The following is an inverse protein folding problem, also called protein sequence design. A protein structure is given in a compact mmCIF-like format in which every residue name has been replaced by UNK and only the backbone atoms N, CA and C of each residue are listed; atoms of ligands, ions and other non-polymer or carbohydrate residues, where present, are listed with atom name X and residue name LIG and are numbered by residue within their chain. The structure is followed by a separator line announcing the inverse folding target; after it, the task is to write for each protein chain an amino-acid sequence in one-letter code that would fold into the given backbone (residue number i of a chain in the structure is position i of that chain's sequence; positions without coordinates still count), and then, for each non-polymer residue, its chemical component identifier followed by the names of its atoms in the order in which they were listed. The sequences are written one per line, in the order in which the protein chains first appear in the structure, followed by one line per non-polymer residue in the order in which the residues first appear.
data_IF_536821901059
#
_entry.id   IF_536821901059
#
_cell.length_a   1.000
_cell.length_b   1.000
_cell.length_c   1.000
_cell.angle_alpha   90.00
_cell.angle_beta   90.00
_cell.angle_gamma   90.00
#
_symmetry.space_group_name_H-M   'P 1'
#
loop_
_entity.id
_entity.type
_entity.pdbx_description
1 polymer ?
#
# COMPACT_ATOMS: atom_id res chain seq x y z
N UNK A 1 -23.17 -0.44 52.12
CA UNK A 1 -22.88 -1.91 52.64
C UNK A 1 -21.98 -2.08 50.88
N UNK A 2 -21.21 -3.19 51.09
CA UNK A 2 -20.75 -4.55 50.58
C UNK A 2 -21.18 -4.70 49.47
N UNK A 3 -20.01 -5.46 48.43
CA UNK A 3 -19.27 -5.85 48.67
C UNK A 3 -18.46 -5.81 46.90
N UNK A 4 -17.24 -6.02 47.00
CA UNK A 4 -16.15 -6.42 45.95
C UNK A 4 -16.73 -8.10 45.14
N UNK A 5 -16.55 -7.72 43.74
CA UNK A 5 -15.67 -8.76 43.31
C UNK A 5 -14.39 -8.42 42.08
N UNK A 6 -13.32 -9.30 42.21
CA UNK A 6 -12.59 -9.21 41.09
C UNK A 6 -12.78 -10.36 40.45
N UNK A 7 -12.30 -10.37 39.19
CA UNK A 7 -12.44 -11.42 38.20
C UNK A 7 -11.13 -11.28 37.40
N UNK A 8 -10.05 -12.15 37.64
CA UNK A 8 -9.21 -12.31 37.59
C UNK A 8 -9.20 -13.22 36.38
N UNK A 9 -9.31 -13.29 34.70
CA UNK A 9 -8.71 -13.77 33.72
C UNK A 9 -7.59 -13.86 33.26
N UNK A 10 -7.40 -15.44 33.35
CA UNK A 10 -6.20 -16.59 33.23
C UNK A 10 -5.95 -16.36 31.72
N UNK A 11 -4.78 -15.97 31.90
CA UNK A 11 -3.87 -16.03 30.65
C UNK A 11 -3.62 -17.35 30.35
N UNK A 12 -3.40 -18.25 29.84
CA UNK A 12 -3.23 -19.63 29.51
C UNK A 12 -2.19 -19.90 28.93
N UNK A 13 -0.72 -19.42 29.20
CA UNK A 13 0.61 -20.01 28.68
C UNK A 13 0.13 -21.31 27.44
N UNK A 14 0.06 -20.79 26.35
CA UNK A 14 0.46 -21.89 25.33
C UNK A 14 1.92 -21.99 25.18
N UNK A 15 2.41 -23.43 25.48
CA UNK A 15 3.92 -23.64 25.24
C UNK A 15 3.78 -24.32 23.50
N UNK A 16 4.62 -23.55 23.17
CA UNK A 16 4.96 -23.76 21.30
C UNK A 16 6.29 -24.91 22.13
N UNK A 17 6.06 -25.74 21.63
CA UNK A 17 7.04 -27.46 21.62
C UNK A 17 7.87 -27.96 20.23
N UNK A 18 8.85 -26.87 20.30
CA UNK A 18 9.89 -27.32 18.85
C UNK A 18 10.38 -28.52 19.16
N UNK A 19 9.90 -29.61 17.96
CA UNK A 19 10.04 -30.53 17.87
C UNK A 19 11.19 -30.55 16.76
N UNK A 20 12.48 -29.85 17.00
CA UNK A 20 13.74 -30.16 16.47
C UNK A 20 14.30 -31.70 16.30
N UNK A 21 14.28 -32.42 15.28
CA UNK A 21 14.95 -33.82 14.63
C UNK A 21 15.59 -33.75 13.97
N UNK A 22 16.67 -33.95 14.28
CA UNK A 22 17.98 -34.03 13.64
C UNK A 22 19.58 -33.65 14.30
N UNK A 23 20.36 -33.68 14.69
CA UNK A 23 20.58 -35.55 15.15
C UNK A 23 22.19 -35.20 14.79
N UNK A 24 22.52 -35.68 16.13
CA UNK A 24 24.70 -35.29 16.37
C UNK A 24 24.75 -35.37 17.65
N UNK A 25 25.21 -36.60 18.52
CA UNK A 25 25.37 -36.36 19.98
C UNK A 25 27.00 -36.27 19.75
N UNK A 26 27.69 -35.16 20.71
CA UNK A 26 28.77 -35.87 21.06
C UNK A 26 29.05 -35.18 22.95
N UNK A 27 29.91 -35.58 23.73
CA UNK A 27 29.73 -35.89 25.42
C UNK A 27 30.22 -34.33 26.44
N UNK A 28 29.79 -34.33 27.36
CA UNK A 28 30.46 -34.10 28.71
C UNK A 28 31.12 -32.92 28.90
N UNK A 29 30.95 -31.75 29.62
CA UNK A 29 31.09 -31.87 31.71
C UNK A 29 30.98 -30.59 31.85
N UNK A 30 30.36 -31.16 33.41
CA UNK A 30 30.88 -29.28 34.22
C UNK A 30 29.74 -28.40 34.46
N UNK A 31 29.70 -27.94 35.09
CA UNK A 31 29.41 -27.88 36.73
C UNK A 31 28.98 -26.38 37.40
N UNK A 32 28.24 -26.67 38.35
CA UNK A 32 27.97 -25.57 39.36
C UNK A 32 26.82 -24.53 39.16
N UNK A 33 25.93 -24.46 40.01
CA UNK A 33 25.21 -23.76 40.50
C UNK A 33 25.93 -23.62 42.23
N UNK A 34 25.63 -22.87 42.65
CA UNK A 34 24.60 -21.74 43.21
C UNK A 34 24.55 -20.35 43.67
N UNK A 35 23.39 -19.41 43.53
CA UNK A 35 22.75 -18.71 44.68
C UNK A 35 23.29 -17.47 45.36
N UNK A 36 22.82 -16.83 46.00
CA UNK A 36 22.22 -15.09 45.35
C UNK A 36 22.77 -14.14 46.84
N UNK A 37 22.32 -12.51 46.36
CA UNK A 37 22.24 -11.77 47.33
C UNK A 37 22.93 -10.72 46.91
N UNK A 38 22.16 -9.53 46.87
CA UNK A 38 21.54 -8.71 47.27
C UNK A 38 21.64 -7.45 47.14
N UNK A 39 20.50 -6.76 47.41
CA UNK A 39 19.91 -4.43 47.27
C UNK A 39 20.95 -4.06 47.61
N UNK A 40 21.16 -2.95 46.92
CA UNK A 40 21.18 -1.52 47.96
C UNK A 40 20.78 -0.44 47.10
N UNK A 41 20.23 0.51 47.88
CA UNK A 41 19.49 1.52 47.30
C UNK A 41 20.15 2.48 47.21
N UNK A 42 19.55 2.94 46.55
CA UNK A 42 20.57 4.35 46.11
C UNK A 42 19.92 5.50 45.60
N UNK A 43 18.47 6.69 45.80
CA UNK A 43 18.54 7.41 45.02
C UNK A 43 18.81 8.98 45.65
N UNK A 44 18.92 10.04 45.38
CA UNK A 44 17.74 10.88 44.15
C UNK A 44 18.55 11.97 43.85
N UNK A 45 17.41 12.93 43.14
CA UNK A 45 17.91 14.48 42.49
C UNK A 45 18.19 14.55 41.20
N UNK A 46 17.29 14.66 40.07
CA UNK A 46 16.32 16.30 40.14
C UNK A 46 18.36 17.06 39.26
N UNK A 47 18.27 17.66 38.33
CA UNK A 47 18.05 19.03 37.84
C UNK A 47 17.64 19.27 36.35
N UNK A 48 16.55 20.12 36.45
CA UNK A 48 16.43 20.88 35.17
C UNK A 48 17.05 21.60 34.61
N UNK A 49 16.96 22.23 33.72
CA UNK A 49 18.01 23.61 33.10
C UNK A 49 17.10 24.31 32.31
N UNK A 50 16.77 24.98 32.77
CA UNK A 50 16.03 26.08 32.35
C UNK A 50 17.10 27.09 32.31
N UNK A 51 17.39 28.20 31.19
CA UNK A 51 17.75 29.35 31.24
C UNK A 51 17.76 30.26 29.76
N UNK A 52 16.85 30.87 29.46
CA UNK A 52 16.54 31.88 29.65
C UNK A 52 17.53 32.76 28.13
N UNK A 53 16.80 33.60 27.41
CA UNK A 53 16.38 34.74 27.16
C UNK A 53 17.53 35.61 26.39
N UNK A 54 17.53 36.98 25.77
CA UNK A 54 16.36 37.55 25.20
C UNK A 54 16.60 38.73 24.24
N UNK A 55 15.21 38.90 23.55
CA UNK A 55 14.95 40.13 23.15
C UNK A 55 14.96 40.89 21.39
N UNK A 56 14.49 41.29 20.89
CA UNK A 56 13.65 42.21 20.33
C UNK A 56 14.22 42.50 19.14
N UNK A 57 13.75 43.34 18.21
CA UNK A 57 12.56 43.97 17.84
C UNK A 57 11.50 44.01 17.15
N UNK A 58 10.59 44.85 17.01
CA UNK A 58 9.19 45.15 16.02
C UNK A 58 10.06 46.35 15.35
N UNK A 59 8.79 46.41 14.29
CA UNK A 59 8.19 47.12 13.48
C UNK A 59 6.94 46.45 12.69
N UNK A 60 6.12 47.27 13.06
CA UNK A 60 4.63 47.64 12.78
C UNK A 60 5.19 48.92 11.36
N UNK A 61 4.13 49.23 10.47
CA UNK A 61 3.20 48.94 10.21
C UNK A 61 2.87 49.83 8.23
N UNK A 62 2.08 49.09 7.45
CA UNK A 62 1.53 50.24 6.87
C UNK A 62 0.42 49.54 5.88
N UNK A 63 -1.15 50.43 6.05
CA UNK A 63 -2.12 49.62 5.26
C UNK A 63 -2.06 50.20 4.10
N UNK A 64 -3.16 49.87 3.55
CA UNK A 64 -3.61 50.58 2.21
C UNK A 64 -4.67 49.78 1.74
N UNK A 65 -6.46 50.20 2.19
CA UNK A 65 -7.53 49.51 1.49
C UNK A 65 -7.52 50.19 0.21
N UNK A 66 -8.19 49.81 -0.68
CA UNK A 66 -8.84 49.77 -2.03
C UNK A 66 -10.36 49.24 -1.83
N UNK A 67 -11.15 49.17 -1.91
CA UNK A 67 -12.47 48.64 -1.57
C UNK A 67 -13.11 48.68 -3.15
N UNK A 68 -14.17 47.77 -3.26
CA UNK A 68 -15.25 47.62 -3.97
C UNK A 68 -15.80 47.83 -5.19
N UNK A 69 -16.12 47.33 -6.11
CA UNK A 69 -17.36 46.49 -6.66
C UNK A 69 -17.59 45.73 -7.66
N UNK A 70 -18.57 44.53 -7.66
CA UNK A 70 -19.65 44.41 -7.99
C UNK A 70 -19.62 44.33 -9.52
N UNK A 71 -19.92 43.10 -9.78
CA UNK A 71 -21.00 42.24 -10.57
C UNK A 71 -20.72 41.86 -11.89
N UNK A 72 -20.73 40.99 -12.91
CA UNK A 72 -21.09 40.63 -13.75
C UNK A 72 -21.74 39.50 -14.11
N UNK A 73 -22.75 38.60 -14.10
CA UNK A 73 -23.42 37.22 -13.62
C UNK A 73 -23.49 37.54 -15.29
N UNK A 74 -23.20 36.17 -16.10
CA UNK A 74 -23.34 36.29 -17.60
C UNK A 74 -22.75 34.97 -17.72
N UNK A 75 -23.35 33.66 -17.91
CA UNK A 75 -23.34 32.50 -18.60
C UNK A 75 -22.62 32.75 -19.75
N UNK A 76 -21.88 31.60 -19.62
CA UNK A 76 -21.58 30.87 -21.01
C UNK A 76 -21.93 29.22 -20.58
N UNK A 77 -22.29 28.29 -20.75
CA UNK A 77 -22.26 26.71 -20.32
C UNK A 77 -21.67 26.42 -21.75
N UNK A 78 -20.23 26.14 -21.26
CA UNK A 78 -19.12 25.12 -22.06
C UNK A 78 -18.75 23.88 -21.08
N UNK A 79 -19.42 22.99 -21.19
CA UNK A 79 -18.87 21.58 -21.29
C UNK A 79 -17.88 21.28 -21.90
N UNK A 80 -16.64 20.84 -21.84
CA UNK A 80 -15.39 20.84 -22.28
C UNK A 80 -14.71 20.38 -21.45
N UNK A 81 -14.17 19.00 -21.43
CA UNK A 81 -13.20 18.09 -21.45
C UNK A 81 -11.99 17.91 -19.68
N UNK A 82 -13.01 17.06 -19.23
CA UNK A 82 -12.16 15.90 -18.44
C UNK A 82 -11.16 15.66 -19.38
N UNK A 83 -9.64 16.49 -19.07
CA UNK A 83 -8.69 15.73 -19.83
C UNK A 83 -8.10 14.67 -19.14
N UNK A 84 -8.96 13.58 -19.33
CA UNK A 84 -8.59 12.34 -19.13
C UNK A 84 -7.76 12.27 -20.85
N UNK A 85 -6.34 12.44 -20.45
CA UNK A 85 -5.33 11.99 -21.65
C UNK A 85 -5.31 10.78 -21.99
N UNK A 86 -6.30 10.33 -23.09
CA UNK A 86 -6.44 8.81 -23.91
C UNK A 86 -5.44 8.40 -24.25
N UNK A 87 -4.38 7.53 -23.60
CA UNK A 87 -3.57 6.37 -24.36
C UNK A 87 -3.70 6.39 -25.60
N UNK A 88 -3.67 7.34 -26.53
CA UNK A 88 -3.42 6.96 -28.13
C UNK A 88 -2.89 5.71 -28.56
N UNK A 89 -3.47 4.30 -28.41
CA UNK A 89 -3.10 3.57 -29.29
C UNK A 89 -3.05 2.31 -28.72
N UNK A 90 -3.05 1.71 -27.92
CA UNK A 90 -2.78 0.29 -27.41
C UNK A 90 -3.83 -0.58 -27.53
N UNK A 91 -3.99 -1.10 -28.33
CA UNK A 91 -5.35 -2.20 -28.41
C UNK A 91 -5.47 -3.10 -27.03
N UNK A 92 -6.83 -2.57 -26.36
CA UNK A 92 -7.13 -3.27 -25.11
C UNK A 92 -8.05 -4.52 -25.51
N UNK A 93 -7.18 -5.82 -25.46
CA UNK A 93 -7.62 -7.08 -25.43
C UNK A 93 -8.87 -6.83 -24.65
N UNK A 94 -9.08 -6.21 -23.60
CA UNK A 94 -10.22 -6.93 -22.78
C UNK A 94 -10.40 -7.48 -21.55
N UNK A 95 -10.58 -8.05 -20.65
CA UNK A 95 -10.61 -8.47 -19.33
C UNK A 95 -10.53 -10.01 -19.80
N UNK A 96 -9.80 -10.80 -19.24
CA UNK A 96 -10.50 -12.12 -19.05
C UNK A 96 -11.57 -12.72 -18.75
N UNK A 97 -11.49 -14.23 -19.11
CA UNK A 97 -12.84 -14.94 -18.53
C UNK A 97 -13.03 -15.09 -17.28
N UNK A 98 -14.12 -15.15 -17.17
CA UNK A 98 -14.15 -14.63 -15.40
C UNK A 98 -13.76 -15.25 -14.48
N UNK A 99 -13.29 -17.24 -14.90
CA UNK A 99 -12.85 -17.96 -14.35
C UNK A 99 -11.21 -18.10 -14.46
N UNK A 100 -10.41 -16.74 -15.51
CA UNK A 100 -9.29 -16.85 -15.75
C UNK A 100 -8.30 -16.57 -14.75
N UNK A 101 -6.81 -16.86 -14.78
CA UNK A 101 -6.34 -16.82 -13.63
C UNK A 101 -5.31 -16.69 -14.23
N UNK A 102 -4.19 -15.52 -13.96
CA UNK A 102 -2.34 -15.20 -14.38
C UNK A 102 -1.41 -16.37 -13.70
N UNK A 103 -0.83 -17.14 -14.34
CA UNK A 103 0.41 -18.47 -14.32
C UNK A 103 1.17 -17.91 -13.07
N UNK A 104 1.75 -18.58 -11.84
CA UNK A 104 2.25 -17.95 -11.34
C UNK A 104 3.56 -17.43 -11.76
N UNK A 105 4.52 -18.48 -12.42
CA UNK A 105 5.63 -17.52 -12.79
C UNK A 105 5.69 -16.48 -13.63
N UNK A 106 4.44 -15.73 -13.58
CA UNK A 106 4.77 -14.36 -14.44
C UNK A 106 4.51 -13.56 -13.39
N UNK A 107 3.78 -13.60 -12.38
CA UNK A 107 4.15 -12.64 -10.99
C UNK A 107 5.97 -12.68 -10.62
N UNK A 108 6.29 -14.11 -10.78
CA UNK A 108 7.82 -13.52 -10.46
C UNK A 108 8.77 -13.15 -11.45
N UNK A 109 8.29 -13.36 -12.55
CA UNK A 109 8.53 -12.95 -14.00
C UNK A 109 8.40 -12.52 -14.92
N UNK A 110 7.76 -11.21 -14.75
CA UNK A 110 6.50 -10.06 -15.45
C UNK A 110 7.77 -9.43 -17.09
N UNK A 111 6.44 -9.38 -17.91
CA UNK A 111 6.97 -8.95 -19.20
C UNK A 111 7.32 -8.04 -18.61
N UNK A 112 8.66 -7.77 -19.81
CA UNK A 112 9.12 -6.34 -19.61
C UNK A 112 8.92 -4.94 -19.84
N UNK A 113 7.86 -5.37 -21.36
CA UNK A 113 6.92 -4.34 -21.86
C UNK A 113 5.82 -4.56 -22.01
N UNK A 114 4.73 -3.57 -21.23
CA UNK A 114 3.50 -4.00 -21.53
C UNK A 114 2.73 -2.64 -22.12
N UNK A 115 2.38 -2.89 -22.99
CA UNK A 115 1.76 -1.23 -24.04
C UNK A 115 3.60 -0.26 -24.36
N UNK A 116 3.12 0.73 -23.45
CA UNK A 116 3.71 1.77 -23.58
C UNK A 116 4.85 1.54 -22.67
N UNK A 117 4.33 0.94 -21.03
CA UNK A 117 5.11 0.70 -20.57
C UNK A 117 6.19 -0.56 -20.13
N UNK A 118 7.50 0.26 -19.51
CA UNK A 118 8.23 -0.22 -19.20
C UNK A 118 8.79 -0.58 -18.18
N UNK A 119 9.21 -1.84 -17.07
CA UNK A 119 9.57 -2.63 -16.41
C UNK A 119 10.91 -1.71 -16.04
N UNK A 120 10.85 -1.45 -14.79
CA UNK A 120 11.81 -0.82 -14.41
C UNK A 120 12.78 -1.74 -13.53
N UNK A 121 14.10 -1.53 -13.92
CA UNK A 121 15.10 -2.10 -13.01
C UNK A 121 15.12 -1.47 -11.74
N UNK A 122 15.36 -3.32 -10.80
CA UNK A 122 15.44 -2.94 -9.40
C UNK A 122 14.58 -2.25 -8.36
N UNK A 123 13.63 -2.39 -8.85
CA UNK A 123 12.44 -1.78 -8.05
C UNK A 123 12.13 -2.30 -7.09
N UNK A 124 13.52 -2.75 -6.05
CA UNK A 124 12.37 -3.23 -4.80
C UNK A 124 11.67 -4.93 -4.24
N UNK A 125 10.82 -5.18 -3.54
CA UNK A 125 10.06 -6.18 -3.84
C UNK A 125 8.63 -5.87 -4.76
N UNK A 126 8.63 -4.80 -5.48
CA UNK A 126 7.65 -4.94 -6.38
C UNK A 126 7.98 -4.86 -7.89
N UNK A 127 7.83 -5.31 -9.07
CA UNK A 127 8.02 -5.00 -10.03
C UNK A 127 7.03 -3.29 -10.64
N UNK A 128 7.92 -2.78 -10.77
CA UNK A 128 7.31 -1.01 -11.29
C UNK A 128 7.42 -0.96 -12.31
N UNK A 129 6.12 -0.73 -13.26
CA UNK A 129 6.22 -0.14 -14.90
C UNK A 129 6.29 1.49 -14.91
N UNK A 130 7.17 2.27 -15.81
CA UNK A 130 6.85 3.07 -15.82
C UNK A 130 6.44 3.62 -17.42
N UNK A 131 5.53 4.76 -18.10
CA UNK A 131 5.47 5.52 -18.92
C UNK A 131 6.41 6.22 -19.69
N UNK A 132 6.74 5.87 -20.33
CA UNK A 132 8.40 6.50 -21.30
C UNK A 132 8.17 8.25 -21.57
N UNK A 133 6.69 8.58 -21.70
CA UNK A 133 6.60 10.09 -21.54
C UNK A 133 5.96 10.79 -20.71
N UNK A 134 5.43 10.20 -20.14
CA UNK A 134 4.43 10.34 -18.79
C UNK A 134 5.22 10.57 -17.28
N UNK A 135 4.53 10.80 -16.59
CA UNK A 135 5.60 10.37 -14.90
C UNK A 135 4.17 9.57 -14.46
N UNK A 136 3.78 8.71 -15.01
CA UNK A 136 3.20 7.38 -14.73
C UNK A 136 3.81 6.41 -13.82
N UNK A 137 3.20 5.83 -13.43
CA UNK A 137 3.99 4.56 -12.41
C UNK A 137 3.05 3.89 -11.99
N UNK A 138 3.32 2.03 -12.36
CA UNK A 138 2.53 1.26 -11.80
C UNK A 138 3.13 0.29 -11.20
N UNK A 139 2.78 -0.10 -10.08
CA UNK A 139 3.18 -0.75 -8.98
C UNK A 139 2.79 -2.37 -9.20
N UNK A 140 3.33 -3.38 -9.73
CA UNK A 140 2.86 -4.74 -9.53
C UNK A 140 3.60 -5.18 -8.45
N UNK A 141 3.10 -5.85 -7.30
CA UNK A 141 3.46 -6.74 -6.12
C UNK A 141 4.17 -7.56 -6.07
N UNK A 142 5.48 -8.26 -6.04
CA UNK A 142 5.95 -9.30 -6.21
C UNK A 142 5.34 -10.74 -5.03
N UNK A 143 4.41 -10.33 -4.28
CA UNK A 143 3.87 -11.00 -3.06
C UNK A 143 2.59 -11.18 -3.63
N UNK A 144 2.19 -12.63 -3.95
CA UNK A 144 0.69 -12.77 -4.01
C UNK A 144 -0.02 -13.50 -2.20
N UNK A 145 -1.19 -12.76 -2.43
CA UNK A 145 -1.90 -12.53 -1.18
C UNK A 145 -3.04 -13.59 -1.34
N UNK A 146 -2.62 -14.84 0.21
CA UNK A 146 -3.46 -15.77 0.49
C UNK A 146 -4.94 -15.83 0.62
N UNK A 147 -5.26 -14.69 0.78
CA UNK A 147 -6.71 -13.91 0.70
C UNK A 147 -7.54 -14.03 0.12
N UNK A 148 -9.03 -14.31 0.44
CA UNK A 148 -10.14 -14.41 -0.68
C UNK A 148 -10.11 -12.88 -1.80
N UNK A 149 -9.98 -13.15 -2.58
CA UNK A 149 -10.54 -12.36 -4.17
C UNK A 149 -11.65 -11.76 -3.78
N UNK A 150 -12.68 -12.51 -3.40
CA UNK A 150 -14.36 -11.30 -2.94
C UNK A 150 -14.21 -10.22 -2.14
N UNK A 151 -12.93 -10.82 -1.08
CA UNK A 151 -12.92 -9.92 0.15
C UNK A 151 -12.26 -8.85 0.11
N UNK A 152 -11.24 -9.28 -0.86
CA UNK A 152 -10.47 -7.67 -1.61
C UNK A 152 -11.13 -7.03 -2.54
N UNK A 153 -11.92 -7.70 -3.52
CA UNK A 153 -12.20 -6.27 -4.31
C UNK A 153 -13.54 -5.84 -3.10
N UNK A 154 -13.96 -6.01 -2.18
CA UNK A 154 -15.02 -5.35 -1.27
C UNK A 154 -14.22 -4.36 -0.60
N UNK A 155 -12.94 -4.19 -1.13
CA UNK A 155 -12.24 -2.88 -0.67
C UNK A 155 -11.69 -1.92 -1.36
N UNK A 156 -12.85 -2.28 -3.00
CA UNK A 156 -13.01 -1.50 -4.12
C UNK A 156 -13.70 -0.62 -3.86
N UNK A 157 -13.90 0.64 -3.05
CA UNK A 157 -15.10 1.59 -3.42
C UNK A 157 -15.84 2.20 -4.25
N UNK A 158 -14.88 2.63 -5.15
CA UNK A 158 -15.58 3.46 -6.31
C UNK A 158 -14.76 3.29 -7.63
N UNK A 159 -15.53 3.23 -8.88
CA UNK A 159 -15.34 3.21 -10.17
C UNK A 159 -14.74 1.59 -10.39
N UNK A 160 -15.59 0.54 -9.92
CA UNK A 160 -15.45 -0.57 -9.60
C UNK A 160 -15.11 -1.24 -11.65
N UNK A 161 -13.95 -1.74 -12.08
CA UNK A 161 -14.25 -1.65 -13.43
C UNK A 161 -13.88 -3.34 -13.59
N UNK A 162 -13.92 -4.26 -14.77
CA UNK A 162 -13.55 -5.81 -14.67
C UNK A 162 -12.08 -5.49 -15.41
N UNK A 163 -11.39 -5.60 -15.21
CA UNK A 163 -10.17 -5.87 -15.56
C UNK A 163 -9.19 -6.85 -15.18
N UNK A 164 -7.99 -7.66 -16.89
CA UNK A 164 -7.56 -8.82 -16.46
C UNK A 164 -8.41 -10.13 -15.97
N UNK A 165 -7.75 -10.54 -15.14
CA UNK A 165 -8.57 -12.18 -14.25
C UNK A 165 -9.40 -11.41 -13.35
N UNK A 166 -9.39 -10.18 -13.06
CA UNK A 166 -9.98 -9.46 -11.59
C UNK A 166 -10.73 -8.32 -12.36
N UNK A 167 -10.27 -7.55 -11.05
CA UNK A 167 -11.43 -5.85 -10.75
C UNK A 167 -10.45 -4.83 -10.41
N UNK A 168 -10.61 -3.64 -11.13
CA UNK A 168 -9.89 -2.28 -10.73
C UNK A 168 -11.00 -1.34 -10.39
N UNK A 169 -10.56 -0.43 -9.36
CA UNK A 169 -11.07 0.51 -9.05
C UNK A 169 -10.03 1.52 -8.11
N UNK A 170 -10.82 2.23 -7.43
CA UNK A 170 -10.08 3.47 -6.19
C UNK A 170 -10.50 2.95 -4.90
N UNK A 171 -10.06 3.16 -3.95
CA UNK A 171 -9.49 2.66 -2.48
C UNK A 171 -10.62 3.81 -1.77
N UNK A 172 -11.29 3.07 -0.30
CA UNK A 172 -12.26 4.38 0.10
C UNK A 172 -11.28 5.80 0.21
N UNK A 173 -10.20 6.11 0.05
CA UNK A 173 -9.70 7.26 0.17
C UNK A 173 -9.41 7.77 -1.19
N UNK A 174 -9.87 7.52 -2.27
CA UNK A 174 -9.75 7.62 -3.49
C UNK A 174 -8.64 8.30 -3.80
N UNK A 175 -7.50 7.81 -3.10
CA UNK A 175 -5.89 8.12 -3.16
C UNK A 175 -5.06 7.13 -3.96
N UNK A 176 -5.32 5.85 -4.32
CA UNK A 176 -4.96 5.06 -5.22
C UNK A 176 -5.73 3.95 -5.81
N UNK A 177 -5.42 3.86 -6.76
CA UNK A 177 -6.07 2.83 -7.86
C UNK A 177 -5.63 1.53 -7.50
N UNK A 178 -6.19 0.51 -7.30
CA UNK A 178 -6.14 -0.75 -6.92
C UNK A 178 -6.52 -1.65 -7.37
N UNK A 179 -6.18 -2.76 -8.14
CA UNK A 179 -6.47 -3.74 -8.92
C UNK A 179 -6.06 -4.99 -8.44
N UNK A 180 -6.97 -5.83 -8.10
CA UNK A 180 -6.62 -7.34 -7.37
C UNK A 180 -7.06 -8.16 -8.87
N UNK A 181 -6.17 -8.72 -9.08
CA UNK A 181 -5.82 -10.17 -10.09
C UNK A 181 -5.91 -11.62 -9.40
N UNK A 182 -7.04 -12.26 -10.44
CA UNK A 182 -6.72 -13.75 -9.47
C UNK A 182 -5.50 -14.30 -10.37
N UNK A 183 -4.94 -15.14 -9.70
CA UNK A 183 -3.88 -15.89 -10.34
C UNK A 183 -3.94 -17.28 -9.57
N UNK A 184 -2.86 -18.21 -10.23
CA UNK A 184 -3.34 -19.83 -9.57
C UNK A 184 -2.59 -20.21 -8.41
N UNK A 185 -1.92 -19.08 -8.28
CA UNK A 185 -1.39 -19.24 -6.20
C UNK A 185 -2.24 -18.28 -5.17
N UNK A 186 -3.37 -17.37 -5.61
CA UNK A 186 -3.83 -16.43 -5.17
C UNK A 186 -4.39 -15.42 -5.82
N UNK A 187 -3.92 -14.13 -4.67
CA UNK A 187 -4.53 -12.92 -5.95
C UNK A 187 -2.95 -11.88 -5.66
N UNK A 188 -2.87 -11.67 -6.95
CA UNK A 188 -2.24 -10.57 -7.17
C UNK A 188 -2.78 -8.96 -7.20
N UNK A 189 -1.73 -8.01 -6.57
CA UNK A 189 -2.01 -6.72 -6.25
C UNK A 189 -1.34 -5.62 -7.50
N UNK A 190 -2.10 -4.75 -8.53
CA UNK A 190 -1.53 -3.58 -8.80
C UNK A 190 -1.80 -2.66 -8.33
N UNK A 191 -1.18 -1.29 -8.09
CA UNK A 191 -1.64 -0.25 -7.73
C UNK A 191 -0.93 0.74 -8.85
N UNK A 192 -1.38 1.81 -8.83
CA UNK A 192 -1.15 3.39 -8.79
C UNK A 192 -1.52 4.49 -8.82
N UNK A 193 -0.79 5.56 -8.30
CA UNK A 193 -1.65 6.88 -7.75
C UNK A 193 -2.88 7.59 -9.51
N UNK A 194 -4.02 8.04 -8.60
CA UNK A 194 -5.31 8.75 -9.82
C UNK A 194 -4.78 9.37 -10.27
N UNK A 195 -4.06 10.34 -9.86
CA UNK A 195 -3.55 11.86 -10.12
C UNK A 195 -2.95 11.68 -11.86
N UNK A 196 -1.97 10.41 -11.80
CA UNK A 196 -1.14 10.17 -12.74
C UNK A 196 -1.65 9.13 -14.19
N UNK A 197 -2.56 8.33 -13.39
CA UNK A 197 -2.66 7.57 -14.58
C UNK A 197 -5.13 7.30 -14.19
N UNK A 198 -5.90 7.19 -14.75
CA UNK A 198 -7.08 7.14 -14.81
C UNK A 198 -7.29 5.14 -14.36
N UNK A 199 -8.71 4.88 -13.85
CA UNK A 199 -9.02 3.72 -13.75
C UNK A 199 -9.06 2.91 -14.67
N UNK A 200 -9.35 3.34 -15.79
CA UNK A 200 -9.66 2.79 -17.22
C UNK A 200 -8.07 2.80 -17.97
N UNK A 201 -7.81 3.26 -17.98
CA UNK A 201 -6.31 3.42 -18.55
C UNK A 201 -4.99 2.07 -17.80
N UNK A 202 -5.86 2.12 -16.38
CA UNK A 202 -5.07 1.03 -15.68
C UNK A 202 -5.52 0.12 -15.61
N UNK A 203 -7.17 -0.42 -16.18
CA UNK A 203 -7.76 -1.39 -16.42
C UNK A 203 -7.25 -2.54 -18.11
N UNK A 204 -6.55 -0.89 -18.92
CA UNK A 204 -6.01 -1.48 -20.11
C UNK A 204 -4.58 -2.32 -20.16
N UNK A 205 -3.92 -1.48 -19.15
CA UNK A 205 -2.61 -1.88 -19.11
C UNK A 205 -2.78 -3.58 -17.95
N UNK A 206 -3.75 -4.00 -16.98
CA UNK A 206 -3.93 -5.06 -16.79
C UNK A 206 -4.39 -6.20 -17.90
N UNK A 207 -5.47 -5.66 -18.70
CA UNK A 207 -5.71 -6.51 -19.30
C UNK A 207 -4.53 -7.14 -20.27
N UNK A 208 -3.56 -5.65 -20.84
CA UNK A 208 -2.35 -6.56 -22.02
C UNK A 208 -1.72 -7.26 -20.92
N UNK A 209 -1.10 -7.11 -19.98
CA UNK A 209 -0.56 -8.16 -18.57
C UNK A 209 -1.12 -9.41 -18.78
N UNK A 210 -2.63 -9.61 -18.20
CA UNK A 210 -2.90 -11.16 -18.22
C UNK A 210 -3.08 -11.77 -19.59
N UNK A 211 -3.38 -10.85 -20.51
CA UNK A 211 -3.40 -11.48 -22.20
C UNK A 211 -1.21 -11.77 -22.55
N UNK A 212 -0.75 -11.16 -22.10
CA UNK A 212 0.84 -11.40 -22.64
C UNK A 212 1.18 -12.55 -21.71
N UNK A 213 0.78 -12.69 -20.81
CA UNK A 213 1.43 -13.39 -19.64
C UNK A 213 0.42 -15.52 -19.59
N UNK A 214 -0.56 -14.88 -21.02
CA UNK A 214 -1.58 -15.72 -20.73
C UNK A 214 -1.98 -16.72 -20.17
N UNK A 215 -2.60 -15.65 -19.06
CA UNK A 215 -3.75 -15.86 -18.54
C UNK A 215 -5.19 -16.64 -19.37
N UNK A 216 -5.79 -17.65 -18.54
CA UNK A 216 -6.84 -18.61 -18.77
C UNK A 216 -7.45 -19.60 -18.14
#
# INVERSE_FOLDING_TARGET
MRKTAVLLSTLALSTLALAACGGGAEDADEGAAPAPAATSEEAPEEEASEQDAAAEEAAEEDAAEAEERASAAAEEESAGEESAVAMDGAEDPGPAGEDAAIPADAVAEPPQEIGEYTLMDGSGPAHMYSHSQESILISLDSTVLSSDYESLVGEIETDNVAAGTGSCGTNEAGSSITCYQRTEDGVLTLTAVPEEISVEDMAVFVNQYAEQVGAA
#
